data_IF_355076991440
#
_entry.id   IF_355076991440
#
_cell.length_a   1.000
_cell.length_b   1.000
_cell.length_c   1.000
_cell.angle_alpha   90.00
_cell.angle_beta   90.00
_cell.angle_gamma   90.00
#
_symmetry.space_group_name_H-M   'P 1'
#
loop_
_entity.id
_entity.type
_entity.pdbx_description
1 polymer ?
#
# COMPACT_ATOMS: atom_id res chain seq x y z
N UNK A 1 9.11 13.91 17.98
CA UNK A 1 8.73 13.85 16.62
C UNK A 1 7.78 13.42 15.84
N UNK A 2 6.98 14.45 15.14
CA UNK A 2 6.59 14.02 13.55
C UNK A 2 7.34 13.47 12.42
N UNK A 3 7.05 12.27 12.38
CA UNK A 3 7.88 11.44 11.23
C UNK A 3 6.88 11.18 9.82
N UNK A 4 7.82 11.42 9.08
CA UNK A 4 6.24 11.23 7.69
C UNK A 4 7.27 9.89 7.46
N UNK A 5 5.65 9.25 6.54
CA UNK A 5 5.72 7.69 6.30
C UNK A 5 5.87 7.87 4.91
N UNK A 6 6.84 7.00 3.98
CA UNK A 6 6.91 7.13 2.35
C UNK A 6 6.18 5.90 1.87
N UNK A 7 4.94 6.10 1.24
CA UNK A 7 4.42 4.92 0.48
C UNK A 7 4.84 4.26 -0.50
N UNK A 8 4.78 3.04 -0.87
CA UNK A 8 5.42 2.36 -1.96
C UNK A 8 4.46 1.27 -2.29
N UNK A 9 4.05 1.17 -3.39
CA UNK A 9 3.37 0.52 -4.50
C UNK A 9 4.21 -0.77 -4.94
N UNK A 10 3.98 -1.75 -4.91
CA UNK A 10 4.93 -3.13 -5.14
C UNK A 10 4.15 -4.02 -6.09
N UNK A 11 3.99 -4.18 -7.55
CA UNK A 11 3.32 -4.81 -8.10
C UNK A 11 3.97 -6.06 -9.00
N UNK A 12 3.11 -7.17 -9.48
CA UNK A 12 4.33 -7.79 -10.66
C UNK A 12 4.82 -9.42 -10.06
N UNK A 13 4.88 -8.87 -8.26
CA UNK A 13 5.41 -9.98 -7.38
C UNK A 13 4.61 -11.48 -7.52
N UNK A 14 3.02 -11.63 -7.82
CA UNK A 14 2.50 -12.42 -7.73
C UNK A 14 2.31 -13.22 -9.18
N UNK A 15 3.87 -12.14 -10.18
CA UNK A 15 3.91 -13.70 -11.76
C UNK A 15 5.21 -14.83 -10.95
N UNK A 16 5.95 -14.10 -9.42
CA UNK A 16 6.92 -15.23 -9.39
C UNK A 16 6.56 -16.32 -8.62
N UNK A 17 6.28 -16.96 -9.48
CA UNK A 17 5.45 -18.35 -8.89
C UNK A 17 6.18 -19.48 -9.75
N UNK A 18 6.44 -20.89 -9.37
CA UNK A 18 7.56 -22.10 -9.76
C UNK A 18 8.56 -21.69 -10.11
N UNK A 19 8.74 -22.44 -11.33
CA UNK A 19 10.33 -22.71 -11.92
C UNK A 19 9.90 -21.43 -13.30
N UNK A 20 8.62 -21.30 -13.74
CA UNK A 20 7.93 -20.82 -15.06
C UNK A 20 8.83 -19.02 -14.94
N UNK A 21 8.46 -18.31 -13.97
CA UNK A 21 9.84 -16.98 -13.67
C UNK A 21 10.97 -17.43 -14.44
N UNK A 22 11.63 -18.28 -14.76
CA UNK A 22 13.03 -18.55 -14.43
C UNK A 22 13.02 -18.74 -16.36
N UNK A 23 12.14 -18.83 -17.28
CA UNK A 23 12.24 -18.65 -18.69
C UNK A 23 11.43 -17.05 -19.09
N UNK A 24 10.62 -16.40 -18.06
CA UNK A 24 10.12 -15.68 -18.77
C UNK A 24 10.52 -14.46 -17.38
N UNK A 25 11.16 -13.18 -17.27
CA UNK A 25 11.13 -12.41 -16.14
C UNK A 25 9.86 -11.76 -16.01
N UNK A 26 9.59 -11.87 -15.12
CA UNK A 26 8.62 -11.19 -14.36
C UNK A 26 8.77 -9.47 -14.41
N UNK A 27 7.85 -8.62 -14.97
CA UNK A 27 7.89 -7.28 -14.76
C UNK A 27 7.31 -6.89 -13.58
N UNK A 28 8.44 -6.55 -12.93
CA UNK A 28 7.92 -5.48 -11.62
C UNK A 28 7.74 -4.48 -11.76
N UNK A 29 7.10 -3.55 -10.90
CA UNK A 29 6.95 -2.02 -10.78
C UNK A 29 6.39 -1.52 -9.38
N UNK A 30 7.96 -0.82 -9.34
CA UNK A 30 7.58 -0.17 -7.76
C UNK A 30 7.17 1.23 -8.44
N UNK A 31 6.55 1.64 -7.44
CA UNK A 31 5.76 3.57 -7.49
C UNK A 31 6.26 3.86 -6.13
N UNK A 32 6.70 5.02 -5.95
CA UNK A 32 7.01 5.61 -4.45
C UNK A 32 6.36 6.75 -4.89
N UNK A 33 5.09 6.68 -3.49
CA UNK A 33 4.59 7.90 -3.51
C UNK A 33 5.07 9.37 -2.67
N UNK A 34 4.39 10.03 -2.55
CA UNK A 34 5.04 11.24 -1.39
C UNK A 34 4.42 11.07 -0.17
N UNK A 35 5.38 11.56 0.88
CA UNK A 35 5.85 11.10 1.90
C UNK A 35 4.33 12.06 2.55
N UNK A 36 3.86 11.22 3.51
CA UNK A 36 2.34 11.95 4.19
C UNK A 36 2.45 11.93 5.99
N UNK A 37 2.07 12.27 6.34
CA UNK A 37 2.28 12.31 8.06
C UNK A 37 0.95 11.47 8.65
N UNK A 38 0.97 11.06 9.33
CA UNK A 38 -0.31 10.29 9.81
C UNK A 38 -0.75 10.86 11.41
N UNK A 39 -2.02 11.09 11.55
CA UNK A 39 -2.51 11.49 13.18
C UNK A 39 -1.69 10.94 13.91
N UNK A 40 -1.06 11.98 15.08
CA UNK A 40 -0.39 11.57 16.40
C UNK A 40 -1.69 11.46 17.25
N UNK A 41 -2.07 10.03 17.88
CA UNK A 41 -2.61 9.59 18.82
C UNK A 41 -1.72 10.40 20.21
N UNK A 42 -3.51 11.12 20.72
CA UNK A 42 -2.92 11.47 22.40
C UNK A 42 -3.18 9.83 23.00
N UNK A 43 -2.33 9.34 23.20
CA UNK A 43 -2.35 8.31 24.20
C UNK A 43 -2.30 6.87 23.64
N UNK A 44 -3.05 5.78 23.88
CA UNK A 44 -2.99 4.43 23.73
C UNK A 44 -3.95 4.24 22.25
N UNK A 45 -3.93 4.09 21.21
CA UNK A 45 -4.52 3.78 19.96
C UNK A 45 -5.47 3.03 20.67
N UNK A 46 -6.92 3.32 20.74
CA UNK A 46 -8.35 2.24 20.57
C UNK A 46 -7.87 1.08 19.07
N UNK A 47 -8.50 0.12 19.17
CA UNK A 47 -8.91 -0.96 17.98
C UNK A 47 -9.05 -0.37 16.84
N UNK A 48 -10.63 0.67 16.96
CA UNK A 48 -10.63 1.15 16.43
C UNK A 48 -10.22 2.51 15.51
N UNK A 49 -9.44 3.29 16.15
CA UNK A 49 -8.19 4.35 15.64
C UNK A 49 -7.16 3.59 14.85
N UNK A 50 -6.24 2.17 15.31
CA UNK A 50 -5.68 1.61 14.45
C UNK A 50 -6.11 1.11 13.61
N UNK A 51 -7.55 0.33 13.08
CA UNK A 51 -8.06 0.29 11.86
C UNK A 51 -7.85 1.47 11.10
N UNK A 52 -8.59 2.48 11.13
CA UNK A 52 -8.52 4.26 10.55
C UNK A 52 -7.12 4.33 10.41
N UNK A 53 -6.04 4.30 11.27
CA UNK A 53 -4.67 4.69 10.25
C UNK A 53 -4.45 3.18 9.54
N UNK A 54 -4.33 2.36 9.71
CA UNK A 54 -4.36 1.40 8.51
C UNK A 54 -5.06 1.70 7.53
N UNK A 55 -6.32 1.90 7.35
CA UNK A 55 -7.42 2.25 6.23
C UNK A 55 -6.55 3.44 5.37
N UNK A 56 -5.50 4.93 6.23
CA UNK A 56 -5.52 5.66 5.79
C UNK A 56 -3.99 5.64 4.99
N UNK A 57 -3.43 4.32 5.63
CA UNK A 57 -1.81 3.82 4.84
C UNK A 57 -2.20 2.98 3.62
N UNK A 58 -3.22 2.21 3.44
CA UNK A 58 -3.49 1.25 2.67
C UNK A 58 -4.32 2.15 1.37
N UNK A 59 -5.27 3.26 1.78
CA UNK A 59 -5.39 4.03 0.38
C UNK A 59 -3.91 4.83 -0.06
N UNK A 60 -3.13 5.06 0.12
CA UNK A 60 -2.26 5.73 -0.09
C UNK A 60 -1.63 4.60 -0.85
N UNK A 61 -0.93 3.39 -0.51
CA UNK A 61 -0.49 2.34 -1.14
C UNK A 61 -1.24 1.78 -1.92
N UNK A 62 -2.95 2.15 -2.06
CA UNK A 62 -3.79 1.18 -3.38
C UNK A 62 -3.73 2.47 -4.68
N UNK A 63 -3.46 3.60 -3.91
CA UNK A 63 -2.94 5.02 -5.07
C UNK A 63 -2.24 4.36 -5.93
N UNK A 64 -1.05 3.80 -5.44
CA UNK A 64 0.23 3.24 -6.06
C UNK A 64 0.16 2.34 -7.07
N UNK A 65 -0.61 1.30 -6.80
CA UNK A 65 -1.32 0.07 -7.82
C UNK A 65 -2.19 0.32 -8.64
N UNK A 66 -1.74 -0.32 -9.61
CA UNK A 66 -2.45 -0.53 -11.03
C UNK A 66 -3.48 -0.96 -10.31
N UNK A 67 -4.68 -0.53 -10.94
CA UNK A 67 -6.62 -0.78 -10.55
C UNK A 67 -6.73 -1.97 -10.26
N UNK A 68 -6.61 -3.03 -11.07
CA UNK A 68 -6.68 -4.35 -10.88
C UNK A 68 -6.22 -4.99 -9.69
N UNK A 69 -5.24 -4.51 -8.60
CA UNK A 69 -4.29 -4.90 -7.49
C UNK A 69 -5.04 -3.79 -6.11
N UNK A 70 -6.10 -3.05 -6.81
CA UNK A 70 -6.16 -2.11 -5.64
C UNK A 70 -7.25 -2.33 -4.50
N UNK A 71 -7.95 -3.65 -4.87
CA UNK A 71 -8.90 -3.96 -3.95
C UNK A 71 -9.87 -3.20 -3.11
N UNK A 72 -10.17 -3.80 -2.09
CA UNK A 72 -11.22 -2.63 -1.19
C UNK A 72 -10.82 -1.29 -1.11
N UNK A 73 -9.49 -0.99 -1.32
CA UNK A 73 -9.30 0.63 -1.41
C UNK A 73 -9.18 1.35 -2.56
N UNK A 74 -9.96 0.52 -3.54
CA UNK A 74 -10.14 1.39 -5.23
C UNK A 74 -10.90 2.39 -4.53
N UNK A 75 -10.33 4.08 -5.69
CA UNK A 75 -11.18 5.09 -5.10
C UNK A 75 -12.95 4.84 -5.64
N UNK A 76 -13.52 4.04 -5.73
CA UNK A 76 -14.74 3.66 -6.35
C UNK A 76 -15.46 2.82 -4.86
N UNK A 77 -14.91 3.00 -4.07
CA UNK A 77 -15.43 1.86 -2.58
C UNK A 77 -16.21 2.87 -1.65
N UNK A 78 -16.93 3.79 -2.12
CA UNK A 78 -17.88 4.11 -0.99
C UNK A 78 -19.41 3.43 -1.40
#
# INVERSE_FOLDING_TARGET
>A
MHIPILPVGISGTDKIHGISWLWKRPHIVINIGKPFYLPQPDGRLTKLQREALADLMMKEIAALLPPEYQGVYAKHGD
#
